data_IF_423750833028
#
_entry.id   IF_423750833028
#
_cell.length_a   1.000
_cell.length_b   1.000
_cell.length_c   1.000
_cell.angle_alpha   90.00
_cell.angle_beta   90.00
_cell.angle_gamma   90.00
#
_symmetry.space_group_name_H-M   'P 1'
#
loop_
_entity.id
_entity.type
_entity.pdbx_description
1 polymer ?
#
# COMPACT_ATOMS: atom_id res chain seq x y z
N UNK A 1 -54.68 -71.32 26.73
CA UNK A 1 -52.95 -71.43 26.15
C UNK A 1 -52.44 -70.29 24.82
N UNK A 2 -52.09 -69.51 24.67
CA UNK A 2 -51.99 -68.38 23.78
C UNK A 2 -52.79 -67.34 23.59
N UNK A 3 -52.33 -66.29 23.55
CA UNK A 3 -51.56 -65.07 24.21
C UNK A 3 -52.05 -63.31 23.31
N UNK A 4 -52.34 -62.51 23.64
CA UNK A 4 -52.83 -61.35 23.40
C UNK A 4 -51.52 -60.69 22.84
N UNK A 5 -52.29 -59.67 21.52
CA UNK A 5 -52.40 -58.59 21.14
C UNK A 5 -51.88 -57.21 21.42
N UNK A 6 -50.83 -57.24 21.01
CA UNK A 6 -50.92 -55.34 20.50
C UNK A 6 -49.64 -55.00 19.80
N UNK A 7 -49.87 -54.42 18.44
CA UNK A 7 -48.64 -53.38 18.16
C UNK A 7 -48.05 -52.53 19.37
N UNK A 8 -46.68 -51.80 18.74
CA UNK A 8 -46.11 -50.71 18.86
C UNK A 8 -44.77 -50.93 18.86
N UNK A 9 -44.67 -49.44 17.58
CA UNK A 9 -43.09 -49.03 17.63
C UNK A 9 -42.02 -49.07 18.84
N UNK A 10 -40.93 -49.77 18.63
CA UNK A 10 -39.70 -48.82 19.49
C UNK A 10 -38.66 -48.93 18.10
N UNK A 11 -38.78 -48.10 17.24
CA UNK A 11 -37.79 -47.74 16.61
C UNK A 11 -36.16 -47.32 17.15
N UNK A 12 -35.19 -48.06 16.77
CA UNK A 12 -33.90 -47.75 18.40
C UNK A 12 -33.17 -46.64 17.70
N UNK A 13 -33.68 -45.63 17.93
CA UNK A 13 -33.22 -44.26 17.79
C UNK A 13 -31.58 -44.14 18.24
N UNK A 14 -30.89 -44.45 16.97
CA UNK A 14 -29.29 -44.41 17.02
C UNK A 14 -29.13 -42.80 17.65
N UNK A 15 -29.29 -42.19 18.99
CA UNK A 15 -29.20 -41.44 18.91
C UNK A 15 -27.38 -41.06 18.81
N UNK A 16 -26.77 -41.13 17.77
CA UNK A 16 -25.58 -40.31 17.39
C UNK A 16 -25.93 -38.82 17.80
N UNK A 17 -25.54 -38.29 19.24
CA UNK A 17 -24.97 -37.50 18.93
C UNK A 17 -23.97 -37.03 18.06
N UNK A 18 -24.63 -36.31 17.13
CA UNK A 18 -23.28 -35.41 16.20
C UNK A 18 -23.02 -34.10 17.38
N UNK A 19 -21.80 -34.67 17.38
CA UNK A 19 -20.98 -33.37 17.92
C UNK A 19 -20.64 -32.59 16.57
N UNK A 20 -21.58 -31.30 16.45
CA UNK A 20 -21.19 -30.87 15.15
C UNK A 20 -19.68 -30.50 15.19
N UNK A 21 -18.75 -31.15 13.86
CA UNK A 21 -17.70 -30.93 13.67
C UNK A 21 -17.39 -29.41 13.87
N UNK A 22 -17.14 -28.86 14.43
CA UNK A 22 -16.49 -27.34 14.99
C UNK A 22 -15.41 -27.20 14.01
N UNK A 23 -14.81 -27.92 13.97
CA UNK A 23 -13.42 -27.86 12.63
C UNK A 23 -13.61 -27.82 11.18
N UNK A 24 -14.85 -28.49 10.83
CA UNK A 24 -14.89 -28.53 9.70
C UNK A 24 -15.51 -27.19 9.38
N UNK A 25 -17.07 -26.35 10.23
CA UNK A 25 -17.16 -24.96 9.71
C UNK A 25 -16.31 -24.32 9.89
N UNK A 26 -15.28 -24.37 10.76
CA UNK A 26 -14.40 -23.12 11.04
C UNK A 26 -12.86 -23.54 9.47
N UNK A 27 -12.75 -24.48 9.10
CA UNK A 27 -12.32 -24.76 7.91
C UNK A 27 -12.68 -24.38 6.67
N UNK A 28 -14.47 -24.41 6.80
CA UNK A 28 -14.98 -23.71 5.69
C UNK A 28 -15.21 -22.47 5.34
N UNK A 29 -15.63 -21.31 6.81
CA UNK A 29 -14.82 -20.45 7.12
C UNK A 29 -13.55 -19.65 6.93
N UNK A 30 -12.38 -20.50 6.83
CA UNK A 30 -11.41 -19.99 6.49
C UNK A 30 -11.27 -19.92 5.43
N UNK A 31 -11.45 -20.86 4.33
CA UNK A 31 -11.59 -20.80 3.06
C UNK A 31 -12.24 -19.63 2.20
N UNK A 32 -13.40 -19.43 3.16
CA UNK A 32 -14.24 -18.15 2.12
C UNK A 32 -13.47 -16.58 2.61
N UNK A 33 -13.32 -16.46 4.00
CA UNK A 33 -12.37 -15.57 4.41
C UNK A 33 -10.86 -15.16 3.12
N UNK A 34 -10.37 -16.08 2.89
CA UNK A 34 -9.30 -16.33 2.17
C UNK A 34 -9.58 -15.76 0.55
N UNK A 35 -10.75 -16.54 0.18
CA UNK A 35 -10.84 -16.21 -1.28
C UNK A 35 -11.54 -14.85 -1.14
N UNK A 36 -11.87 -13.74 -0.25
CA UNK A 36 -12.95 -12.76 -0.16
C UNK A 36 -11.11 -11.63 0.03
N UNK A 37 -10.24 -12.12 1.19
CA UNK A 37 -8.90 -11.25 0.63
C UNK A 37 -8.45 -11.44 -0.62
N UNK A 38 -8.13 -12.66 -1.30
CA UNK A 38 -7.57 -12.48 -2.87
C UNK A 38 -8.73 -11.82 -3.65
N UNK A 39 -10.19 -11.57 -3.30
CA UNK A 39 -10.82 -10.59 -4.48
C UNK A 39 -10.79 -9.18 -4.30
N UNK A 40 -10.19 -8.89 -2.71
CA UNK A 40 -10.23 -7.67 -2.36
C UNK A 40 -9.54 -6.35 -2.95
N UNK A 41 -10.10 -5.52 -3.64
CA UNK A 41 -8.87 -4.70 -4.44
C UNK A 41 -8.31 -3.10 -3.52
N UNK A 42 -8.41 -3.31 -2.21
CA UNK A 42 -7.79 -2.74 -1.18
C UNK A 42 -7.08 -3.21 -0.23
N UNK A 43 -6.93 -4.74 -0.26
CA UNK A 43 -6.05 -5.91 0.86
C UNK A 43 -4.86 -6.03 0.55
N UNK A 44 -4.65 -5.94 -0.92
CA UNK A 44 -3.46 -6.63 -1.81
C UNK A 44 -2.53 -6.00 -1.82
N UNK A 45 -1.01 -6.62 -2.26
CA UNK A 45 -0.05 -5.75 -2.61
C UNK A 45 0.09 -5.40 -4.43
N UNK A 46 -0.71 -4.99 -5.05
CA UNK A 46 -0.97 -4.98 -6.35
C UNK A 46 -0.51 -3.02 -6.89
N UNK A 47 0.52 -3.02 -7.38
CA UNK A 47 1.12 -1.73 -7.69
C UNK A 47 2.36 -1.92 -7.11
N UNK A 48 2.52 -2.69 -6.08
CA UNK A 48 3.88 -2.37 -5.17
C UNK A 48 4.99 -3.31 -5.70
N UNK A 49 5.91 -2.27 -6.09
CA UNK A 49 7.20 -3.12 -6.77
C UNK A 49 7.44 -2.13 -8.13
N UNK A 50 8.32 -1.92 -8.59
CA UNK A 50 8.77 -1.20 -9.45
C UNK A 50 9.74 -1.67 -10.83
N UNK A 51 9.28 -2.88 -10.82
CA UNK A 51 9.71 -3.90 -12.33
C UNK A 51 11.32 -3.87 -12.58
N UNK A 52 12.45 -2.77 -11.83
CA UNK A 52 13.61 -2.43 -11.94
C UNK A 52 14.05 -1.32 -11.66
N UNK A 53 14.81 -0.99 -12.07
CA UNK A 53 15.48 0.38 -12.77
C UNK A 53 14.30 1.60 -13.30
N UNK A 54 13.92 2.31 -12.12
CA UNK A 54 12.46 3.26 -12.98
C UNK A 54 13.20 4.46 -12.31
N UNK A 55 12.42 5.50 -13.18
CA UNK A 55 12.60 7.20 -12.84
C UNK A 55 11.95 7.16 -11.39
N UNK A 56 12.57 8.95 -10.91
CA UNK A 56 11.76 9.06 -9.63
C UNK A 56 10.87 9.50 -9.59
N UNK A 57 9.88 10.15 -10.68
CA UNK A 57 9.18 10.67 -11.09
C UNK A 57 8.56 9.89 -12.50
N UNK A 58 7.15 8.90 -12.26
CA UNK A 58 6.72 8.74 -13.80
C UNK A 58 5.44 8.68 -13.42
N UNK A 59 4.73 7.72 -14.44
CA UNK A 59 3.63 7.52 -14.52
C UNK A 59 2.89 6.67 -15.64
N UNK A 60 2.38 5.82 -15.31
CA UNK A 60 1.58 4.38 -16.54
C UNK A 60 0.03 4.47 -16.07
N UNK A 61 -0.56 4.55 -17.52
CA UNK A 61 -1.55 3.81 -17.83
C UNK A 61 -3.19 4.60 -16.90
N UNK A 62 -4.30 3.72 -16.99
CA UNK A 62 -5.34 4.00 -16.78
C UNK A 62 -6.67 4.86 -18.12
N UNK A 63 -6.03 6.03 -18.41
CA UNK A 63 -6.91 6.78 -19.30
C UNK A 63 -6.03 7.33 -20.89
N UNK A 64 -5.58 6.41 -20.90
CA UNK A 64 -3.83 6.86 -22.27
C UNK A 64 -3.81 5.08 -22.63
N UNK A 65 -4.68 4.85 -23.23
CA UNK A 65 -4.97 3.47 -24.07
C UNK A 65 -3.22 2.85 -23.96
N UNK A 66 -2.94 2.13 -23.03
CA UNK A 66 -1.64 1.74 -22.88
C UNK A 66 -0.38 2.10 -23.21
N UNK A 67 -0.45 3.86 -23.09
CA UNK A 67 0.53 4.66 -23.72
C UNK A 67 1.41 5.26 -22.49
N UNK A 68 2.44 4.47 -22.02
CA UNK A 68 3.18 5.43 -20.78
C UNK A 68 3.72 6.57 -21.33
N UNK A 69 3.03 7.66 -20.36
CA UNK A 69 3.81 9.04 -20.96
C UNK A 69 4.56 8.73 -19.89
N UNK A 70 5.66 8.02 -20.04
CA UNK A 70 7.19 8.50 -18.91
C UNK A 70 7.15 9.62 -19.18
N UNK A 71 6.54 10.75 -18.60
CA UNK A 71 6.97 11.93 -17.69
C UNK A 71 7.96 11.80 -16.84
N UNK A 72 8.46 11.80 -17.18
CA UNK A 72 10.34 10.97 -16.77
C UNK A 72 10.61 12.70 -16.54
N UNK A 73 11.14 13.21 -15.55
CA UNK A 73 12.10 14.02 -14.73
C UNK A 73 12.99 14.46 -16.26
N UNK A 74 12.82 15.67 -16.89
CA UNK A 74 13.35 15.66 -18.03
C UNK A 74 14.63 16.76 -17.33
N UNK A 75 15.99 15.92 -17.70
CA UNK A 75 17.65 17.04 -17.08
C UNK A 75 17.21 18.32 -17.83
N UNK A 76 17.33 19.21 -16.83
CA UNK A 76 17.56 20.84 -17.46
C UNK A 76 18.86 20.65 -17.62
N UNK A 77 18.92 21.52 -18.27
CA UNK A 77 20.34 21.94 -19.08
C UNK A 77 21.38 22.45 -18.07
N UNK A 78 22.18 21.69 -17.59
CA UNK A 78 23.47 21.82 -16.45
C UNK A 78 22.96 20.76 -14.96
N UNK A 79 21.90 20.31 -15.32
CA UNK A 79 21.97 19.13 -13.73
C UNK A 79 22.78 17.82 -14.36
N UNK A 80 23.54 17.43 -13.62
CA UNK A 80 25.03 16.56 -13.71
C UNK A 80 24.63 15.47 -14.11
N UNK A 81 23.43 14.43 -13.32
CA UNK A 81 23.00 13.47 -13.19
C UNK A 81 22.03 13.33 -12.86
N UNK A 82 21.14 12.28 -13.69
CA UNK A 82 19.87 11.57 -12.91
C UNK A 82 20.25 9.91 -11.97
N UNK A 83 19.27 9.82 -11.07
CA UNK A 83 19.20 8.64 -10.59
C UNK A 83 17.94 7.99 -10.70
N UNK A 84 18.32 6.65 -10.97
CA UNK A 84 17.36 5.74 -10.94
C UNK A 84 17.43 4.69 -10.32
N UNK A 85 16.11 4.46 -9.91
CA UNK A 85 16.56 2.98 -8.68
C UNK A 85 15.07 2.43 -8.95
N UNK A 86 14.91 0.93 -8.86
CA UNK A 86 13.95 0.44 -8.18
C UNK A 86 14.10 -1.16 -7.69
N UNK A 87 12.92 -1.92 -7.18
CA UNK A 87 12.63 -3.17 -7.13
C UNK A 87 12.42 -4.13 -7.98
N UNK A 88 13.19 -5.15 -8.32
CA UNK A 88 12.31 -6.03 -8.69
C UNK A 88 11.91 -7.55 -8.42
N UNK A 89 11.00 -7.68 -7.46
CA UNK A 89 10.36 -8.41 -7.06
C UNK A 89 10.41 -9.81 -7.76
N UNK A 90 11.03 -10.60 -7.14
CA UNK A 90 11.24 -12.21 -7.66
C UNK A 90 9.93 -12.89 -6.74
N UNK A 91 10.14 -12.62 -5.49
CA UNK A 91 9.24 -13.72 -5.20
C UNK A 91 8.23 -12.93 -3.92
N UNK A 92 7.13 -13.61 -3.85
CA UNK A 92 6.26 -12.90 -2.99
C UNK A 92 5.55 -13.93 -2.02
N UNK A 93 5.49 -14.25 -0.80
CA UNK A 93 4.92 -15.52 0.41
C UNK A 93 4.03 -14.36 1.30
N UNK A 94 2.94 -14.94 1.04
CA UNK A 94 1.79 -14.35 2.08
C UNK A 94 1.38 -15.52 2.97
N UNK A 95 1.49 -15.52 4.31
CA UNK A 95 0.50 -16.00 5.18
C UNK A 95 -0.54 -14.81 5.66
N UNK A 96 -1.80 -16.02 6.24
CA UNK A 96 -3.30 -15.61 7.22
C UNK A 96 -3.02 -16.51 8.20
N UNK A 97 -3.50 -15.20 9.63
CA UNK A 97 -3.85 -16.32 10.52
C UNK A 97 -5.18 -15.68 10.83
N UNK A 98 -6.15 -16.49 10.72
CA UNK A 98 -7.27 -16.29 11.23
C UNK A 98 -8.11 -16.70 12.83
N UNK A 99 -8.91 -15.61 13.31
CA UNK A 99 -9.35 -15.41 14.78
C UNK A 99 -10.82 -15.43 14.44
N UNK A 100 -11.34 -16.69 14.50
CA UNK A 100 -13.26 -16.12 13.94
C UNK A 100 -13.49 -16.06 15.44
N UNK A 101 -14.69 -14.84 16.15
CA UNK A 101 -15.29 -15.01 17.27
C UNK A 101 -16.96 -14.50 16.70
N UNK A 102 -17.64 -15.45 16.38
CA UNK A 102 -19.69 -15.63 16.23
C UNK A 102 -19.59 -14.79 14.43
N UNK A 103 -20.12 -13.72 14.86
CA UNK A 103 -20.02 -12.84 13.95
C UNK A 103 -19.35 -12.19 12.48
N UNK A 104 -17.92 -12.57 13.90
CA UNK A 104 -16.61 -11.91 13.22
C UNK A 104 -15.34 -12.42 12.99
N UNK A 105 -14.49 -11.85 12.00
CA UNK A 105 -12.86 -12.83 12.18
C UNK A 105 -12.00 -11.41 12.08
N UNK A 106 -11.34 -11.81 12.80
CA UNK A 106 -9.98 -11.17 12.05
C UNK A 106 -8.80 -11.78 11.09
N UNK A 107 -8.36 -11.44 10.36
CA UNK A 107 -7.04 -12.18 9.28
C UNK A 107 -6.15 -10.84 9.95
N UNK A 108 -4.90 -11.51 10.00
CA UNK A 108 -3.79 -11.32 10.32
C UNK A 108 -2.98 -11.70 9.11
N UNK A 109 -2.72 -10.49 7.85
CA UNK A 109 -1.79 -10.80 6.32
C UNK A 109 -0.42 -10.65 7.37
N UNK A 110 0.58 -11.48 7.14
CA UNK A 110 1.86 -11.35 6.43
C UNK A 110 2.57 -11.60 5.46
N UNK A 111 3.09 -10.60 4.98
CA UNK A 111 3.72 -10.75 3.27
C UNK A 111 5.45 -10.98 3.63
N UNK A 112 5.90 -11.91 2.63
CA UNK A 112 7.08 -11.57 2.95
C UNK A 112 7.84 -11.11 1.76
N UNK A 113 7.99 -10.10 0.91
CA UNK A 113 8.81 -9.76 -0.40
C UNK A 113 10.00 -9.58 -0.68
N UNK A 114 10.62 -10.91 -1.25
CA UNK A 114 11.99 -10.77 -1.93
C UNK A 114 12.10 -10.52 -3.13
N UNK A 115 13.71 -9.90 -3.11
CA UNK A 115 13.85 -9.50 -5.04
C UNK A 115 15.43 -9.03 -5.13
N UNK A 116 15.49 -8.53 -6.21
CA UNK A 116 16.62 -7.17 -6.07
C UNK A 116 16.48 -6.12 -6.44
N UNK A 117 16.74 -5.25 -5.37
CA UNK A 117 17.37 -3.62 -5.16
C UNK A 117 18.55 -3.35 -6.63
N UNK A 118 17.73 -2.57 -7.23
CA UNK A 118 18.86 -1.57 -8.11
C UNK A 118 18.77 -0.27 -7.73
N UNK A 119 20.35 0.74 -8.56
CA UNK A 119 20.43 2.00 -8.27
C UNK A 119 21.21 1.90 -9.25
N UNK A 120 21.24 3.09 -10.29
CA UNK A 120 22.32 3.70 -11.23
C UNK A 120 22.31 5.30 -11.25
N UNK A 121 23.32 6.36 -11.86
CA UNK A 121 22.86 7.47 -12.54
C UNK A 121 23.23 7.39 -13.69
N UNK A 122 22.54 8.52 -14.40
CA UNK A 122 23.06 8.75 -15.55
C UNK A 122 23.39 9.92 -15.51
N UNK A 123 24.25 10.07 -16.48
CA UNK A 123 24.95 11.37 -17.04
C UNK A 123 23.82 12.14 -17.93
N UNK A 124 24.49 13.50 -18.21
CA UNK A 124 23.52 14.40 -19.27
C UNK A 124 23.79 14.01 -20.63
N UNK A 125 24.97 12.77 -20.98
CA UNK A 125 24.77 12.51 -22.12
C UNK A 125 23.78 11.05 -22.51
N UNK A 126 23.12 10.90 -21.21
CA UNK A 126 22.09 9.37 -21.24
C UNK A 126 23.13 8.45 -21.27
N UNK A 127 24.51 8.28 -20.38
CA UNK A 127 25.36 7.09 -20.29
C UNK A 127 25.13 6.52 -19.07
N UNK A 128 25.11 5.54 -18.40
CA UNK A 128 25.49 5.01 -17.16
C UNK A 128 26.50 5.31 -16.38
N UNK A 129 26.99 5.83 -15.58
CA UNK A 129 27.91 6.66 -14.60
C UNK A 129 28.30 5.17 -14.00
N UNK A 130 29.18 4.17 -13.95
CA UNK A 130 29.49 3.05 -13.36
C UNK A 130 30.13 3.13 -11.77
N UNK A 131 30.27 3.95 -11.27
CA UNK A 131 30.40 4.03 -9.77
C UNK A 131 29.05 4.18 -9.24
N UNK A 132 27.84 4.23 -10.05
CA UNK A 132 26.60 4.18 -9.12
C UNK A 132 26.01 3.15 -9.50
N UNK A 133 26.16 2.50 -10.66
CA UNK A 133 25.37 1.21 -10.79
C UNK A 133 26.06 -0.11 -10.40
N UNK A 134 24.71 -0.59 -8.91
CA UNK A 134 24.58 -1.79 -8.41
C UNK A 134 23.37 -2.49 -8.39
N UNK A 135 23.36 -3.78 -7.70
CA UNK A 135 22.37 -4.52 -7.39
C UNK A 135 22.64 -4.88 -6.34
N UNK A 136 21.60 -5.19 -5.30
CA UNK A 136 21.76 -6.29 -4.09
C UNK A 136 20.17 -6.96 -3.61
N UNK A 137 20.39 -7.89 -3.30
CA UNK A 137 19.17 -8.52 -2.53
C UNK A 137 18.42 -7.64 -1.77
N UNK A 138 17.35 -7.87 -1.57
CA UNK A 138 16.44 -7.75 -0.15
C UNK A 138 15.10 -8.24 0.29
N UNK A 139 15.02 -8.06 1.35
CA UNK A 139 13.40 -8.96 1.63
C UNK A 139 12.95 -8.05 2.50
N UNK A 140 11.53 -7.49 2.40
CA UNK A 140 10.62 -7.09 2.90
C UNK A 140 9.79 -7.48 3.59
N UNK A 141 9.13 -7.25 4.87
CA UNK A 141 8.18 -8.23 5.49
C UNK A 141 7.23 -6.44 5.96
N UNK A 142 6.13 -7.55 5.56
CA UNK A 142 5.16 -6.02 5.87
C UNK A 142 3.52 -7.15 6.44
N UNK A 143 2.81 -6.21 7.25
CA UNK A 143 1.31 -6.52 7.70
C UNK A 143 0.52 -5.89 7.80
N UNK A 144 -0.50 -6.55 8.24
CA UNK A 144 -1.89 -5.49 8.14
C UNK A 144 -2.79 -6.82 8.65
N UNK A 145 -3.56 -5.91 9.08
CA UNK A 145 -5.25 -6.55 9.90
C UNK A 145 -6.32 -6.45 8.95
N UNK A 146 -7.52 -7.57 8.74
CA UNK A 146 -8.15 -7.24 7.69
C UNK A 146 -9.42 -7.87 8.73
N UNK A 147 -10.65 -7.22 8.67
CA UNK A 147 -11.69 -7.17 9.83
C UNK A 147 -12.74 -8.04 8.91
N UNK A 148 -13.39 -8.73 9.83
CA UNK A 148 -14.71 -9.49 8.28
C UNK A 148 -15.99 -9.46 9.61
N UNK A 149 -16.89 -9.65 8.92
CA UNK A 149 -18.51 -9.78 9.19
C UNK A 149 -19.37 -10.73 8.62
N UNK A 150 -20.04 -11.33 8.96
CA UNK A 150 -21.30 -12.35 8.93
C UNK A 150 -22.22 -10.71 8.19
N UNK A 151 -22.86 -11.30 7.35
CA UNK A 151 -23.93 -10.28 6.81
C UNK A 151 -25.42 -10.86 6.28
N UNK A 152 -26.42 -10.65 6.80
CA UNK A 152 -27.99 -11.28 6.25
C UNK A 152 -27.87 -11.62 4.84
N UNK A 153 -27.60 -12.67 4.66
CA UNK A 153 -27.91 -13.24 2.91
C UNK A 153 -28.81 -14.42 2.47
N UNK A 154 -30.07 -14.27 2.79
CA UNK A 154 -31.22 -14.88 2.76
C UNK A 154 -31.19 -15.89 1.34
N UNK A 155 -29.93 -15.36 0.19
CA UNK A 155 -29.68 -16.46 -0.75
C UNK A 155 -28.81 -17.40 -0.61
N UNK A 156 -28.00 -16.58 0.58
CA UNK A 156 -26.71 -18.11 0.96
C UNK A 156 -27.72 -19.31 1.88
N UNK A 157 -27.37 -20.26 1.36
CA UNK A 157 -27.88 -22.08 2.28
C UNK A 157 -27.46 -21.26 3.75
N UNK A 158 -26.83 -20.42 4.29
CA UNK A 158 -26.28 -20.88 5.75
C UNK A 158 -27.02 -19.15 6.03
N UNK A 159 -27.54 -18.92 5.46
CA UNK A 159 -28.25 -17.55 5.66
C UNK A 159 -27.63 -16.29 6.02
N UNK A 160 -26.18 -16.39 6.33
CA UNK A 160 -25.32 -15.28 6.11
C UNK A 160 -24.31 -15.28 4.77
N UNK A 161 -23.51 -14.21 4.22
CA UNK A 161 -22.07 -14.34 3.41
C UNK A 161 -20.99 -13.06 4.39
N UNK A 162 -19.67 -13.70 4.72
CA UNK A 162 -19.02 -13.06 5.31
C UNK A 162 -18.67 -12.01 4.25
N UNK A 163 -18.35 -10.74 4.52
CA UNK A 163 -17.45 -9.96 4.11
C UNK A 163 -16.35 -8.68 4.66
N UNK A 164 -15.38 -8.65 3.85
CA UNK A 164 -14.74 -7.87 4.81
C UNK A 164 -14.97 -6.12 4.58
N UNK A 165 -14.78 -5.94 6.10
CA UNK A 165 -15.92 -4.40 6.81
C UNK A 165 -14.87 -3.62 6.54
N UNK A 166 -13.26 -3.75 7.21
CA UNK A 166 -12.45 -3.18 7.81
C UNK A 166 -11.13 -3.50 7.73
N UNK A 167 -10.08 -2.57 7.27
CA UNK A 167 -8.80 -3.07 7.10
C UNK A 167 -7.82 -1.81 7.71
N UNK A 168 -6.57 -2.47 8.33
CA UNK A 168 -5.65 -1.48 8.54
C UNK A 168 -4.75 -1.02 7.93
N UNK A 169 -3.45 0.01 7.56
CA UNK A 169 -3.18 0.40 6.55
C UNK A 169 -1.61 -0.84 6.53
N UNK A 170 -1.20 -1.15 5.63
CA UNK A 170 -0.45 -2.24 5.53
C UNK A 170 1.05 -1.72 5.42
N UNK A 171 1.85 -2.24 6.88
CA UNK A 171 2.99 -1.57 7.49
C UNK A 171 4.21 -2.67 7.00
N UNK A 172 5.14 -2.23 7.10
CA UNK A 172 7.01 -2.84 6.75
C UNK A 172 7.85 -2.39 6.09
N UNK A 173 8.59 -3.22 6.22
CA UNK A 173 9.73 -2.69 5.45
C UNK A 173 11.30 -3.94 5.79
N UNK A 174 12.31 -3.27 5.63
CA UNK A 174 13.50 -3.81 6.10
C UNK A 174 14.77 -3.00 6.72
N UNK A 175 15.20 -3.66 7.57
CA UNK A 175 16.22 -2.87 8.61
C UNK A 175 15.34 -1.71 9.47
N UNK A 176 15.70 -1.30 10.29
CA UNK A 176 15.98 -0.36 11.20
C UNK A 176 16.30 1.43 11.48
N UNK A 177 16.74 1.53 10.18
CA UNK A 177 17.42 2.85 9.96
C UNK A 177 16.33 3.80 9.71
N UNK A 178 15.17 3.31 9.19
CA UNK A 178 14.24 4.77 8.74
C UNK A 178 13.17 4.08 8.84
N UNK A 179 12.07 5.16 10.33
CA UNK A 179 10.69 4.90 10.15
C UNK A 179 9.74 6.26 9.78
N UNK A 180 8.68 5.64 9.20
CA UNK A 180 7.69 6.39 8.74
C UNK A 180 6.66 6.97 10.37
N UNK A 181 6.86 8.57 10.74
CA UNK A 181 5.84 8.96 11.92
C UNK A 181 4.36 9.49 11.55
N UNK A 182 4.25 10.23 10.47
CA UNK A 182 3.10 10.47 10.14
C UNK A 182 2.96 10.26 8.29
N UNK A 183 1.86 10.23 8.13
CA UNK A 183 1.41 10.40 6.47
C UNK A 183 0.05 11.53 6.89
N UNK A 184 0.50 12.46 6.01
CA UNK A 184 -1.04 13.85 6.03
C UNK A 184 -1.11 13.99 4.47
N UNK A 185 -2.28 13.80 4.10
CA UNK A 185 -2.53 14.10 2.84
C UNK A 185 -3.80 15.50 2.81
N UNK A 186 -3.37 16.35 2.12
CA UNK A 186 -4.12 17.56 1.96
C UNK A 186 -4.93 18.09 0.76
N UNK A 187 -5.71 18.48 0.85
CA UNK A 187 -6.08 19.66 -0.34
C UNK A 187 -5.14 20.65 -1.42
N UNK A 188 -4.97 20.68 -2.27
CA UNK A 188 -4.35 22.25 -2.31
C UNK A 188 -5.53 23.37 -2.50
N UNK A 189 -4.84 24.06 -1.80
CA UNK A 189 -5.55 25.36 -1.96
C UNK A 189 -4.26 26.39 -3.03
N UNK A 190 -4.87 26.68 -4.29
CA UNK A 190 -4.35 27.60 -4.91
C UNK A 190 -4.84 29.22 -4.72
N UNK A 191 -5.73 29.16 -3.78
CA UNK A 191 -6.22 31.24 -3.31
C UNK A 191 -5.80 31.25 -1.93
N UNK A 192 -5.18 30.24 -1.09
CA UNK A 192 -4.50 31.01 0.21
C UNK A 192 -3.47 31.74 -0.05
N UNK A 193 -2.68 31.73 -0.94
CA UNK A 193 -1.41 32.38 -1.40
C UNK A 193 -1.84 33.59 -2.48
N UNK A 194 -1.79 35.10 -1.90
CA UNK A 194 -1.62 36.33 -2.80
C UNK A 194 -0.63 36.25 -4.02
N UNK A 195 0.31 35.50 -4.62
CA UNK A 195 1.14 34.85 -5.52
C UNK A 195 0.64 33.97 -6.18
N UNK A 196 -0.26 33.70 -6.03
CA UNK A 196 -1.02 31.76 -6.58
C UNK A 196 -0.08 30.90 -6.25
N UNK A 197 0.56 30.87 -5.43
CA UNK A 197 2.01 29.37 -5.18
C UNK A 197 0.68 28.39 -4.32
N UNK A 198 0.51 27.05 -4.92
CA UNK A 198 -0.14 26.39 -4.58
C UNK A 198 0.16 26.10 -2.72
N UNK A 199 -0.79 26.10 -2.18
CA UNK A 199 -0.29 25.74 -0.79
C UNK A 199 -0.87 24.27 0.06
N UNK A 200 -0.85 23.82 0.82
CA UNK A 200 -1.87 22.55 1.65
C UNK A 200 -2.88 23.61 2.30
N UNK A 201 -3.73 22.92 1.46
CA UNK A 201 -5.49 23.59 2.24
C UNK A 201 -6.12 22.56 2.72
N UNK A 202 -7.41 22.03 3.07
CA UNK A 202 -8.24 21.04 4.24
C UNK A 202 -7.17 19.78 3.92
N UNK A 203 -6.70 19.36 5.32
CA UNK A 203 -6.21 18.07 5.45
C UNK A 203 -7.47 16.69 5.18
N UNK A 204 -7.10 16.16 4.24
CA UNK A 204 -8.06 15.26 4.05
C UNK A 204 -8.27 13.69 4.60
N UNK A 205 -7.07 13.19 5.09
CA UNK A 205 -6.46 12.06 5.77
C UNK A 205 -5.59 12.20 6.38
N UNK A 206 -4.99 11.84 7.13
CA UNK A 206 -4.09 11.39 8.28
C UNK A 206 -3.79 10.13 8.90
N UNK A 207 -2.58 9.41 9.08
CA UNK A 207 -2.44 8.36 9.92
C UNK A 207 -1.12 8.42 10.29
N UNK A 208 -0.61 8.34 11.89
CA UNK A 208 0.37 8.66 12.89
C UNK A 208 1.02 6.83 12.66
N UNK A 209 2.10 6.71 13.43
CA UNK A 209 3.05 5.71 14.00
C UNK A 209 2.13 5.07 14.81
N UNK A 210 1.54 6.22 16.05
CA UNK A 210 1.11 5.41 16.65
C UNK A 210 -0.38 4.46 17.12
N UNK A 211 0.11 3.13 17.32
CA UNK A 211 -1.11 1.96 16.92
C UNK A 211 -1.86 1.74 14.99
N UNK A 212 -0.89 2.32 14.80
CA UNK A 212 -1.49 2.18 12.95
C UNK A 212 -1.53 0.53 12.46
N UNK A 213 -0.71 -0.46 13.00
CA UNK A 213 -1.27 -1.36 12.87
C UNK A 213 -2.93 -2.26 13.79
N UNK A 214 -3.14 -1.31 14.30
CA UNK A 214 -4.74 -1.63 15.53
C UNK A 214 -5.50 -0.40 14.16
N UNK A 215 -5.10 0.61 13.81
CA UNK A 215 -5.88 1.60 13.08
C UNK A 215 -6.80 0.89 11.63
N UNK A 216 -7.97 0.21 12.43
CA UNK A 216 -9.15 -0.07 11.31
C UNK A 216 -9.38 1.26 10.21
N UNK A 217 -9.23 0.95 9.17
CA UNK A 217 -10.14 1.89 7.70
C UNK A 217 -11.51 1.40 7.30
N UNK A 218 -12.37 1.91 7.65
CA UNK A 218 -13.59 1.14 6.90
C UNK A 218 -13.84 0.93 5.69
N UNK A 219 -13.95 -0.44 5.56
CA UNK A 219 -13.63 -0.70 3.43
C UNK A 219 -14.93 0.16 2.65
N UNK A 220 -15.43 0.57 3.49
CA UNK A 220 -16.48 1.50 2.81
C UNK A 220 -16.84 3.02 1.95
N UNK A 221 -15.78 2.97 3.44
CA UNK A 221 -15.47 4.79 3.51
C UNK A 221 -14.23 5.21 3.33
N UNK A 222 -13.05 4.39 2.78
CA UNK A 222 -11.97 4.37 1.97
C UNK A 222 -11.88 6.28 1.99
N UNK A 223 -10.70 6.41 2.42
CA UNK A 223 -10.42 7.88 1.62
C UNK A 223 -10.77 8.09 0.35
N UNK A 224 -11.57 9.09 -0.11
CA UNK A 224 -11.80 9.42 -1.66
C UNK A 224 -10.95 10.62 -2.09
N UNK A 225 -10.46 10.45 -3.32
CA UNK A 225 -10.04 11.67 -4.28
C UNK A 225 -11.14 12.02 -5.46
N UNK A 226 -11.41 12.78 -5.68
CA UNK A 226 -11.46 13.15 -7.41
C UNK A 226 -10.40 13.22 -8.06
N UNK A 227 -10.81 12.08 -9.32
CA UNK A 227 -9.97 11.84 -10.23
C UNK A 227 -9.37 13.01 -11.09
N UNK A 228 -7.94 13.08 -11.44
CA UNK A 228 -7.04 13.80 -11.86
C UNK A 228 -7.05 15.25 -11.17
N UNK A 229 -7.41 15.42 -10.08
CA UNK A 229 -6.89 16.52 -9.04
C UNK A 229 -5.87 16.25 -8.45
N UNK A 230 -4.95 17.23 -8.27
CA UNK A 230 -3.81 16.79 -6.96
C UNK A 230 -4.22 17.40 -5.83
N UNK A 231 -3.48 16.31 -5.21
CA UNK A 231 -3.47 16.41 -3.96
C UNK A 231 -1.97 16.92 -2.96
N UNK A 232 -1.39 17.37 -1.99
CA UNK A 232 -0.21 17.38 -1.42
C UNK A 232 0.01 16.16 -0.64
N UNK A 233 1.07 15.25 -0.56
CA UNK A 233 1.21 14.73 0.55
C UNK A 233 2.79 15.00 1.06
N UNK A 234 2.52 14.64 2.35
CA UNK A 234 3.48 15.03 3.34
C UNK A 234 3.49 13.74 4.39
N UNK A 235 4.55 13.34 4.84
CA UNK A 235 5.39 12.62 5.46
C UNK A 235 6.61 12.92 5.79
N UNK A 236 6.32 12.75 7.47
CA UNK A 236 7.20 12.41 8.52
C UNK A 236 7.94 11.40 8.59
N UNK A 237 9.45 11.84 8.70
CA UNK A 237 10.34 10.33 8.84
C UNK A 237 11.35 10.71 9.90
N UNK A 238 11.75 9.51 10.94
CA UNK A 238 12.60 9.51 11.68
C UNK A 238 14.26 8.44 11.06
N UNK A 239 14.78 9.12 10.83
CA UNK A 239 16.38 8.57 10.27
C UNK A 239 16.91 8.40 10.95
N UNK A 240 17.72 6.76 11.51
CA UNK A 240 18.55 7.11 12.76
C UNK A 240 19.72 6.70 12.32
N UNK A 241 20.77 7.58 11.78
CA UNK A 241 22.21 7.51 11.80
C UNK A 241 22.23 8.34 10.37
N UNK A 242 21.89 9.38 9.50
CA UNK A 242 22.07 9.12 8.55
C UNK A 242 23.43 9.44 8.07
N UNK A 243 24.39 8.42 7.48
CA UNK A 243 25.70 8.04 7.26
C UNK A 243 26.42 8.83 5.31
N UNK A 244 24.74 9.22 4.87
CA UNK A 244 25.06 9.99 3.76
C UNK A 244 24.36 10.74 3.44
N UNK A 245 24.58 11.57 2.89
CA UNK A 245 23.83 13.05 2.23
C UNK A 245 24.61 13.72 1.10
N UNK A 246 23.78 13.82 -0.15
CA UNK A 246 23.91 13.59 -1.45
C UNK A 246 24.54 15.79 -1.61
N UNK A 247 23.63 16.55 -0.61
CA UNK A 247 23.71 18.05 -0.64
C UNK A 247 24.52 18.33 0.23
N UNK A 248 24.33 19.88 0.44
CA UNK A 248 24.49 20.84 1.68
C UNK A 248 23.20 21.19 2.44
N UNK A 249 21.93 20.72 1.73
CA UNK A 249 21.06 20.42 2.41
C UNK A 249 20.77 19.32 3.83
N UNK A 250 21.28 18.26 3.47
CA UNK A 250 21.84 17.67 4.50
C UNK A 250 20.98 16.36 4.62
N UNK A 251 19.84 16.04 3.98
CA UNK A 251 18.57 15.17 4.26
C UNK A 251 19.15 13.74 3.63
N UNK A 252 19.08 12.70 5.01
CA UNK A 252 19.98 11.57 4.76
C UNK A 252 19.12 10.23 4.07
N UNK A 253 17.98 10.77 3.52
CA UNK A 253 17.04 9.57 2.98
C UNK A 253 15.69 9.95 1.90
N UNK A 254 15.17 9.52 1.20
CA UNK A 254 14.25 9.95 0.29
C UNK A 254 13.20 9.10 0.41
N UNK A 255 11.93 10.42 0.24
CA UNK A 255 10.73 9.53 -0.11
C UNK A 255 10.27 9.67 -1.04
N UNK A 256 9.85 8.46 -1.38
CA UNK A 256 8.46 8.08 -2.41
C UNK A 256 6.99 8.20 -2.55
N UNK A 257 6.20 8.44 -2.70
CA UNK A 257 4.81 7.75 -2.89
C UNK A 257 4.81 7.41 -4.43
N UNK A 258 4.38 6.26 -4.14
CA UNK A 258 4.21 4.98 -5.57
C UNK A 258 2.60 4.86 -5.15
N UNK A 259 1.78 4.95 -6.52
CA UNK A 259 0.24 4.63 -6.21
C UNK A 259 -0.13 3.94 -7.32
N UNK A 260 -0.78 2.97 -7.58
CA UNK A 260 -1.33 2.09 -8.62
C UNK A 260 -2.47 1.26 -8.18
N UNK A 261 -2.86 0.52 -8.74
CA UNK A 261 -3.46 -0.71 -9.30
C UNK A 261 -2.82 -2.21 -9.47
N UNK A 262 -1.86 -1.99 -10.36
CA UNK A 262 -1.38 -3.14 -11.18
C UNK A 262 0.10 -2.36 -11.23
N UNK A 263 0.70 -3.64 -12.14
CA UNK A 263 1.86 -3.32 -12.45
C UNK A 263 2.04 -2.56 -13.93
N UNK A 264 1.06 -2.50 -14.39
CA UNK A 264 0.73 -1.42 -16.10
C UNK A 264 -0.13 -0.66 -15.33
N UNK A 265 -0.90 -0.30 -13.86
CA UNK A 265 -1.21 0.89 -13.88
C UNK A 265 -0.81 1.62 -12.61
N UNK A 266 0.14 2.52 -12.58
CA UNK A 266 1.22 2.80 -11.37
C UNK A 266 1.71 4.13 -11.78
N UNK A 267 2.32 4.91 -10.40
CA UNK A 267 2.89 6.02 -10.55
C UNK A 267 3.91 6.24 -9.42
N UNK A 268 4.41 7.27 -9.36
CA UNK A 268 5.69 7.24 -8.65
C UNK A 268 5.55 8.97 -8.46
N UNK A 269 6.10 9.16 -6.98
CA UNK A 269 6.21 10.85 -7.37
C UNK A 269 7.33 10.75 -5.75
N UNK A 270 8.29 11.71 -5.86
CA UNK A 270 9.20 12.18 -4.69
C UNK A 270 8.88 13.06 -4.06
N UNK A 271 9.00 13.05 -2.79
CA UNK A 271 8.58 13.93 -1.90
C UNK A 271 10.05 14.97 -1.23
N UNK A 272 9.89 16.13 -1.40
CA UNK A 272 11.38 16.91 -0.77
C UNK A 272 11.36 17.34 0.25
N UNK A 273 12.35 17.56 0.77
CA UNK A 273 12.57 17.96 2.35
C UNK A 273 13.53 19.34 1.49
N UNK A 274 13.08 20.33 1.41
CA UNK A 274 14.43 21.16 0.63
C UNK A 274 13.90 22.74 1.04
N UNK A 275 12.69 22.80 2.28
CA UNK A 275 12.02 24.40 2.56
C UNK A 275 11.98 25.40 1.50
N UNK A 276 11.09 24.63 0.16
CA UNK A 276 11.21 25.23 -0.96
C UNK A 276 9.47 24.32 -1.46
N UNK A 277 8.28 25.61 -1.98
CA UNK A 277 7.56 25.72 -2.58
C UNK A 277 6.15 25.32 -1.16
N UNK A 278 5.94 24.07 -1.39
CA UNK A 278 4.77 23.31 -0.45
C UNK A 278 5.81 22.86 0.93
N UNK A 279 6.82 22.70 0.83
CA UNK A 279 7.89 22.52 2.12
C UNK A 279 8.22 23.84 2.32
N UNK A 280 8.04 23.53 4.06
CA UNK A 280 8.37 24.83 4.65
C UNK A 280 9.56 25.60 5.17
N UNK A 281 10.18 24.19 5.48
CA UNK A 281 11.16 23.66 6.25
C UNK A 281 12.03 22.70 5.41
N UNK A 282 13.79 23.36 5.64
CA UNK A 282 14.62 22.25 4.91
C UNK A 282 15.14 21.54 6.24
N UNK A 283 15.19 20.26 5.63
CA UNK A 283 15.88 19.03 6.77
C UNK A 283 15.51 19.18 7.66
N UNK A 284 14.05 19.06 7.90
CA UNK A 284 13.23 18.90 9.52
C UNK A 284 12.97 17.58 9.20
N UNK A 285 13.17 16.36 8.39
CA UNK A 285 12.73 15.02 7.97
C UNK A 285 11.20 15.25 7.43
N UNK A 286 10.67 16.39 6.89
CA UNK A 286 9.35 15.97 6.86
C UNK A 286 9.10 16.58 4.85
N UNK A 287 8.88 15.19 4.61
CA UNK A 287 8.96 15.41 2.73
C UNK A 287 7.68 15.78 2.33
N UNK A 288 7.45 16.61 1.58
CA UNK A 288 6.22 17.17 0.78
C UNK A 288 6.22 17.21 -0.67
N UNK A 289 5.11 16.54 -1.38
CA UNK A 289 5.23 16.59 -2.64
C UNK A 289 3.54 16.20 -3.36
N UNK A 290 3.23 17.09 -4.81
CA UNK A 290 2.25 16.72 -5.37
C UNK A 290 1.97 15.28 -5.76
N UNK A 291 0.42 15.26 -5.73
CA UNK A 291 0.46 13.38 -6.05
C UNK A 291 -0.71 14.05 -7.08
N UNK A 292 -0.95 13.85 -8.18
CA UNK A 292 -2.38 13.67 -9.33
C UNK A 292 -2.66 12.33 -9.06
N UNK A 293 -3.92 12.00 -9.02
CA UNK A 293 -4.95 10.78 -8.39
C UNK A 293 -5.03 10.42 -9.92
N UNK A 294 -4.50 9.20 -10.70
CA UNK A 294 -5.33 8.66 -10.81
C UNK A 294 -6.96 8.50 -11.44
N UNK A 295 -7.25 8.64 -12.61
CA UNK A 295 -8.88 8.12 -13.35
C UNK A 295 -8.76 6.30 -12.83
N UNK A 296 -10.34 6.71 -12.85
CA UNK A 296 -11.20 5.19 -12.21
C UNK A 296 -11.08 3.93 -13.52
N UNK A 297 -10.71 4.85 -14.46
CA UNK A 297 -9.98 3.76 -15.83
C UNK A 297 -11.65 4.06 -16.66
N UNK A 298 -11.45 3.92 -18.22
CA UNK A 298 -12.93 3.94 -18.58
C UNK A 298 -13.94 3.12 -18.49
N UNK A 299 -15.33 3.80 -18.78
CA UNK A 299 -16.23 3.47 -17.95
C UNK A 299 -16.45 2.96 -16.54
N UNK A 300 -15.97 3.04 -15.67
CA UNK A 300 -15.81 3.39 -14.64
C UNK A 300 -16.04 4.58 -13.76
N UNK A 301 -16.92 4.84 -12.83
CA UNK A 301 -17.65 5.67 -12.06
C UNK A 301 -16.60 6.23 -10.79
N UNK A 302 -15.69 5.24 -10.24
CA UNK A 302 -14.93 4.87 -9.45
C UNK A 302 -14.22 3.92 -9.56
N UNK A 303 -13.18 3.86 -8.51
CA UNK A 303 -12.04 2.53 -8.36
C UNK A 303 -11.06 2.22 -7.50
N UNK A 304 -10.96 1.38 -6.79
CA UNK A 304 -10.06 1.86 -5.69
C UNK A 304 -9.19 1.33 -5.86
N UNK A 305 -7.87 1.88 -5.20
CA UNK A 305 -6.67 2.24 -5.05
C UNK A 305 -5.42 1.52 -3.95
N UNK A 306 -4.22 1.57 -4.26
CA UNK A 306 -3.15 1.88 -3.03
C UNK A 306 -2.40 2.72 -3.47
N UNK A 307 -2.46 3.03 -2.60
CA UNK A 307 -0.80 4.29 -2.12
C UNK A 307 0.40 3.76 -1.19
N UNK A 308 1.20 3.98 -1.67
CA UNK A 308 2.43 3.34 -1.04
C UNK A 308 3.90 4.25 -0.49
N UNK A 309 3.80 4.63 0.93
CA UNK A 309 4.53 6.15 1.05
C UNK A 309 5.45 4.90 1.16
N UNK A 310 6.55 5.23 0.80
CA UNK A 310 8.58 4.42 0.81
C UNK A 310 9.30 5.37 1.18
N UNK A 311 10.05 4.90 1.94
CA UNK A 311 11.09 5.76 2.43
C UNK A 311 12.61 4.61 2.57
N UNK A 312 13.08 5.49 1.71
CA UNK A 312 14.92 4.93 1.80
C UNK A 312 16.08 5.64 2.11
N UNK A 313 16.64 4.88 2.52
CA UNK A 313 18.09 5.37 3.64
C UNK A 313 18.95 5.71 2.37
N UNK A 314 19.35 7.20 2.35
CA UNK A 314 20.86 7.49 0.80
C UNK A 314 21.79 5.90 1.17
N UNK A 315 22.31 5.56 2.21
CA UNK A 315 23.25 4.74 2.34
C UNK A 315 22.70 3.31 0.93
N UNK A 316 21.34 2.92 1.23
CA UNK A 316 20.95 2.12 0.03
C UNK A 316 20.65 2.39 -1.18
N UNK A 317 20.90 3.79 -1.34
CA UNK A 317 20.74 4.34 -2.82
C UNK A 317 22.17 4.66 -3.26
N UNK A 318 23.33 4.68 -2.47
CA UNK A 318 24.42 4.97 -2.79
C UNK A 318 25.91 4.19 -2.52
N UNK A 319 25.28 3.03 -1.80
CA UNK A 319 26.48 2.16 -1.39
C UNK A 319 26.34 0.49 -1.94
N UNK A 320 27.12 0.00 -2.77
CA UNK A 320 26.81 -1.34 -3.03
C UNK A 320 26.63 -1.85 -1.82
N UNK A 321 28.10 -2.13 -1.04
CA UNK A 321 28.33 -2.81 0.35
C UNK A 321 26.76 -3.18 1.76
N UNK A 322 26.32 -1.44 0.91
CA UNK A 322 25.38 -1.06 2.49
C UNK A 322 24.46 -2.01 2.62
N UNK A 323 23.39 -2.40 3.69
CA UNK A 323 21.78 -2.83 3.91
C UNK A 323 21.08 -2.20 3.23
N UNK A 324 19.75 -2.70 2.78
CA UNK A 324 18.43 -2.45 2.31
C UNK A 324 17.67 -2.15 3.57
N UNK A 325 17.75 -0.29 3.75
CA UNK A 325 17.59 0.51 4.64
C UNK A 325 15.82 0.25 4.00
N UNK A 326 14.58 0.48 4.02
CA UNK A 326 13.49 0.85 3.80
C UNK A 326 12.25 0.69 4.56
N UNK A 327 11.40 1.62 4.93
CA UNK A 327 9.95 1.45 5.16
C UNK A 327 8.98 1.71 4.48
N UNK A 328 7.88 1.18 4.32
CA UNK A 328 6.30 1.61 3.42
C UNK A 328 5.52 1.56 4.70
N UNK A 329 4.27 2.41 4.30
CA UNK A 329 3.05 2.51 4.77
C UNK A 329 2.18 2.31 3.35
N UNK A 330 1.17 1.29 2.86
CA UNK A 330 0.01 0.89 2.21
C UNK A 330 -1.29 1.59 2.53
N UNK A 331 -1.43 2.59 1.97
CA UNK A 331 -3.01 2.91 2.57
C UNK A 331 -3.82 3.11 1.25
N UNK A 332 -4.99 2.28 1.57
CA UNK A 332 -5.83 2.32 0.17
C UNK A 332 -6.94 3.09 0.25
N UNK A 333 -7.54 3.63 -1.43
CA UNK A 333 -8.21 5.32 -1.32
C UNK A 333 -8.78 4.68 -2.76
N UNK A 334 -9.98 5.48 -2.57
CA UNK A 334 -11.02 5.47 -4.09
C UNK A 334 -10.30 6.67 -4.69
N UNK A 335 -10.60 6.53 -6.23
CA UNK A 335 -10.64 7.55 -6.86
C UNK A 335 -11.98 7.75 -8.15
N UNK A 336 -12.79 8.56 -7.26
CA UNK A 336 -14.00 9.16 -7.93
C UNK A 336 -13.84 10.10 -9.05
N UNK A 337 -14.45 10.05 -9.99
CA UNK A 337 -14.60 10.94 -11.07
C UNK A 337 -15.58 12.25 -10.99
N UNK A 338 -15.30 13.78 -11.18
CA UNK A 338 -16.11 14.28 -10.79
C UNK A 338 -17.66 14.45 -11.18
N UNK A 339 -18.88 15.25 -10.11
CA UNK A 339 -19.96 14.70 -10.27
C UNK A 339 -20.73 15.93 -11.44
#
# INVERSE_FOLDING_TARGET
>A
MMKYIYQISLFLLMLSIACVDTDQDEHYDESELLMLLDEDEAAGLDGFGDGGLMDMDYDSGLEYEGLPRILGDTLGYGEGYRIRFGRQITDRERTVDFTVDGDTAIGVVNYTVSGVFMAQAIDSSMEVIDSIGFSKDFNSTMTRKVKYARIDNSNNPDGYSWRIIALTPLIGGSGDKVSITSVEVYNVDLNANPEGIAVAGDLLYSFTSDEIGDLFIDRETLPTFTSFDAVIAKVSIENNGPEYTIDSIGVGEWVVLQYGRSVAQRGRRRLNDHGISIDSDANDNVHTGFWRVHGPGAGHNSHVFRSFFSTIDLATLFTEDGGYNSVTWSIPYRSQRPE
#
